data_IF_620118645045
#
_entry.id   IF_620118645045
#
_cell.length_a   1.000
_cell.length_b   1.000
_cell.length_c   1.000
_cell.angle_alpha   90.00
_cell.angle_beta   90.00
_cell.angle_gamma   90.00
#
_symmetry.space_group_name_H-M   'P 1'
#
loop_
_entity.id
_entity.type
_entity.pdbx_description
1 polymer ?
#
# COMPACT_ATOMS: atom_id res chain seq x y z
N UNK A 1 -17.36 -53.98 70.89
CA UNK A 1 -16.03 -53.56 69.65
C UNK A 1 -16.75 -53.45 68.17
N UNK A 2 -18.10 -52.56 67.80
CA UNK A 2 -18.93 -52.50 66.56
C UNK A 2 -17.91 -52.15 65.65
N UNK A 3 -17.65 -52.11 64.65
CA UNK A 3 -16.96 -51.42 63.50
C UNK A 3 -18.10 -51.01 62.64
N UNK A 4 -18.78 -49.82 62.46
CA UNK A 4 -19.27 -49.28 61.64
C UNK A 4 -18.92 -48.47 60.30
N UNK A 5 -18.82 -49.01 59.51
CA UNK A 5 -18.69 -48.62 58.08
C UNK A 5 -19.16 -47.32 57.63
N UNK A 6 -18.65 -46.42 57.34
CA UNK A 6 -19.41 -44.86 56.63
C UNK A 6 -19.54 -45.57 55.22
N UNK A 7 -21.06 -44.85 54.51
CA UNK A 7 -20.88 -44.90 52.94
C UNK A 7 -20.24 -43.64 52.84
N UNK A 8 -19.32 -42.98 51.85
CA UNK A 8 -18.92 -42.36 50.98
C UNK A 8 -19.61 -42.29 49.83
N UNK A 9 -20.57 -41.78 49.70
CA UNK A 9 -20.99 -41.49 48.38
C UNK A 9 -21.25 -39.82 48.03
N UNK A 10 -20.38 -39.89 47.23
CA UNK A 10 -20.22 -38.55 46.84
C UNK A 10 -20.99 -39.13 45.36
N UNK A 11 -22.22 -38.03 45.04
CA UNK A 11 -22.52 -38.05 43.43
C UNK A 11 -21.35 -37.53 42.54
N UNK A 12 -21.77 -38.66 41.37
CA UNK A 12 -20.73 -38.44 40.62
C UNK A 12 -21.76 -37.27 39.52
N UNK A 13 -20.85 -35.64 39.16
CA UNK A 13 -21.04 -34.89 38.24
C UNK A 13 -21.65 -35.54 37.36
N UNK A 14 -22.58 -34.86 36.63
CA UNK A 14 -23.72 -35.26 35.22
C UNK A 14 -22.65 -34.04 34.40
N UNK A 15 -21.65 -34.76 33.64
CA UNK A 15 -21.26 -34.00 32.43
C UNK A 15 -21.49 -35.03 31.03
N UNK A 16 -21.73 -35.06 29.75
CA UNK A 16 -21.95 -33.62 29.56
C UNK A 16 -23.10 -33.51 28.62
N UNK A 17 -24.11 -32.50 27.99
CA UNK A 17 -24.17 -32.88 26.43
C UNK A 17 -23.99 -33.35 25.34
N UNK A 18 -24.07 -34.02 25.45
CA UNK A 18 -23.23 -35.41 23.57
C UNK A 18 -24.22 -33.97 22.59
N UNK A 19 -23.05 -33.81 21.90
CA UNK A 19 -23.30 -33.69 20.22
C UNK A 19 -23.51 -34.82 19.77
N UNK A 20 -25.38 -34.68 18.70
CA UNK A 20 -25.61 -35.84 18.11
C UNK A 20 -25.55 -35.29 16.83
N UNK A 21 -25.17 -36.33 15.97
CA UNK A 21 -24.63 -36.61 14.75
C UNK A 21 -25.65 -35.68 13.44
N UNK A 22 -27.06 -35.65 13.97
CA UNK A 22 -27.82 -35.02 13.48
C UNK A 22 -27.61 -33.53 13.53
N UNK A 23 -26.97 -32.96 14.66
CA UNK A 23 -26.76 -31.27 15.01
C UNK A 23 -25.68 -30.99 14.08
N UNK A 24 -24.44 -32.07 13.90
CA UNK A 24 -23.64 -31.28 13.31
C UNK A 24 -23.86 -31.55 11.63
N UNK A 25 -24.66 -32.00 11.21
CA UNK A 25 -25.05 -32.20 9.86
C UNK A 25 -25.62 -30.97 9.60
N UNK A 26 -26.67 -30.34 10.17
CA UNK A 26 -27.48 -29.28 10.10
C UNK A 26 -26.89 -27.86 10.48
N UNK A 27 -25.73 -27.99 10.94
CA UNK A 27 -24.65 -26.93 11.37
C UNK A 27 -23.85 -26.69 9.70
N UNK A 28 -23.80 -28.71 9.36
CA UNK A 28 -22.57 -28.69 7.83
C UNK A 28 -23.43 -28.11 6.82
N UNK A 29 -24.35 -28.18 6.60
CA UNK A 29 -25.40 -28.05 6.16
C UNK A 29 -25.66 -26.43 5.96
N UNK A 30 -26.20 -25.86 7.01
CA UNK A 30 -25.95 -24.63 7.06
C UNK A 30 -25.02 -23.69 6.83
N UNK A 31 -23.66 -24.09 6.99
CA UNK A 31 -22.00 -23.46 6.75
C UNK A 31 -22.37 -23.76 5.38
N UNK A 32 -22.54 -24.53 4.56
CA UNK A 32 -22.18 -25.32 3.44
C UNK A 32 -23.06 -23.98 2.24
N UNK A 33 -24.08 -23.54 2.81
CA UNK A 33 -25.57 -22.50 2.22
C UNK A 33 -24.72 -21.27 2.34
N UNK A 34 -23.90 -21.25 3.53
CA UNK A 34 -23.50 -19.70 3.57
C UNK A 34 -22.20 -19.51 2.58
N UNK A 35 -21.22 -20.47 3.14
CA UNK A 35 -20.23 -20.40 2.41
C UNK A 35 -20.49 -20.54 0.25
N UNK A 36 -21.93 -21.50 0.00
CA UNK A 36 -21.87 -21.50 -1.22
C UNK A 36 -22.86 -19.76 -1.89
N UNK A 37 -23.31 -18.95 -0.87
CA UNK A 37 -23.37 -17.93 -1.14
C UNK A 37 -22.41 -16.52 -1.50
N UNK A 38 -20.93 -16.99 -0.63
CA UNK A 38 -19.89 -16.36 -1.15
C UNK A 38 -19.57 -16.04 -2.42
N UNK A 39 -19.25 -16.69 -3.30
CA UNK A 39 -18.80 -16.85 -4.93
C UNK A 39 -19.96 -16.06 -5.41
N UNK A 40 -21.50 -15.66 -4.94
CA UNK A 40 -22.50 -15.36 -5.87
C UNK A 40 -22.13 -13.37 -5.52
N UNK A 41 -22.18 -13.29 -4.33
CA UNK A 41 -21.89 -11.91 -3.97
C UNK A 41 -20.50 -11.68 -4.36
N UNK A 42 -18.87 -11.91 -4.42
CA UNK A 42 -18.31 -11.53 -5.45
C UNK A 42 -18.22 -11.22 -6.71
N UNK A 43 -18.60 -12.07 -7.43
CA UNK A 43 -19.30 -12.29 -9.08
C UNK A 43 -20.06 -11.21 -9.34
N UNK A 44 -20.94 -10.85 -8.15
CA UNK A 44 -21.86 -9.18 -8.80
C UNK A 44 -21.12 -8.69 -8.63
N UNK A 45 -19.98 -8.02 -7.48
CA UNK A 45 -19.53 -6.79 -7.24
C UNK A 45 -18.45 -6.78 -8.28
N UNK A 46 -17.74 -7.73 -8.91
CA UNK A 46 -16.40 -8.18 -9.86
C UNK A 46 -17.17 -7.61 -10.96
N UNK A 47 -18.25 -7.99 -11.38
CA UNK A 47 -18.86 -7.45 -12.99
C UNK A 47 -19.52 -6.41 -12.87
N UNK A 48 -19.34 -5.54 -12.19
CA UNK A 48 -19.48 -3.94 -12.21
C UNK A 48 -18.65 -3.29 -12.69
N UNK A 49 -17.13 -3.93 -12.71
CA UNK A 49 -15.75 -3.15 -12.49
C UNK A 49 -15.02 -3.56 -14.06
N UNK A 50 -15.39 -4.12 -14.49
CA UNK A 50 -15.21 -4.54 -16.07
C UNK A 50 -14.70 -3.52 -16.99
N UNK A 51 -14.97 -2.55 -16.88
CA UNK A 51 -14.64 -1.28 -17.48
C UNK A 51 -13.54 -0.98 -17.12
N UNK A 52 -12.21 -1.25 -18.86
CA UNK A 52 -11.00 -1.17 -18.57
C UNK A 52 -10.42 0.03 -17.96
N UNK A 53 -11.40 1.14 -18.57
CA UNK A 53 -10.63 2.57 -17.48
C UNK A 53 -10.84 2.10 -16.19
N UNK A 54 -11.92 1.98 -15.56
CA UNK A 54 -11.94 1.76 -13.90
C UNK A 54 -10.81 0.50 -13.37
N UNK A 55 -10.41 -0.61 -13.88
CA UNK A 55 -9.16 -0.97 -13.66
C UNK A 55 -8.08 -0.59 -13.23
N UNK A 56 -7.43 0.70 -14.33
CA UNK A 56 -6.47 1.27 -14.11
C UNK A 56 -6.68 2.52 -13.21
N UNK A 57 -7.78 2.95 -12.68
CA UNK A 57 -8.04 4.17 -11.53
C UNK A 57 -7.80 3.11 -10.19
N UNK A 58 -8.05 1.44 -9.71
CA UNK A 58 -8.21 1.10 -8.81
C UNK A 58 -6.70 0.64 -8.69
N UNK A 59 -6.38 0.33 -9.80
CA UNK A 59 -4.63 -0.16 -10.05
C UNK A 59 -3.82 0.91 -9.28
N UNK A 60 -3.82 2.39 -9.50
CA UNK A 60 -3.41 3.19 -9.14
C UNK A 60 -3.46 3.71 -7.73
N UNK A 61 -4.86 3.36 -6.94
CA UNK A 61 -5.25 3.67 -6.08
C UNK A 61 -4.51 2.82 -5.37
N UNK A 62 -5.04 1.47 -5.53
CA UNK A 62 -3.93 0.15 -4.68
C UNK A 62 -2.75 0.82 -4.32
N UNK A 63 -2.26 0.92 -5.56
CA UNK A 63 -0.42 0.90 -5.43
C UNK A 63 -0.13 2.57 -4.93
N UNK A 64 -1.21 3.32 -4.85
CA UNK A 64 -0.66 4.39 -3.84
C UNK A 64 -0.64 4.13 -2.56
N UNK A 65 -1.93 3.48 -1.93
CA UNK A 65 -1.48 2.75 -0.82
C UNK A 65 -0.57 1.94 -0.27
N UNK A 66 -0.19 1.45 -0.94
CA UNK A 66 0.94 0.15 -1.06
C UNK A 66 2.37 0.89 -1.08
N UNK A 67 2.58 2.09 -1.75
CA UNK A 67 3.39 2.78 -2.03
C UNK A 67 3.71 3.62 -0.89
N UNK A 68 2.37 4.49 -0.19
CA UNK A 68 2.60 5.22 0.70
C UNK A 68 3.04 4.58 1.75
N UNK A 69 2.68 3.03 2.22
CA UNK A 69 3.53 2.13 3.57
C UNK A 69 4.89 1.96 3.12
N UNK A 70 5.22 1.57 1.61
CA UNK A 70 7.07 1.06 1.70
C UNK A 70 7.66 2.39 2.25
N UNK A 71 7.20 4.00 1.52
CA UNK A 71 8.18 5.07 1.88
C UNK A 71 8.19 5.30 3.15
N UNK A 72 7.24 5.34 3.66
CA UNK A 72 6.68 4.70 5.06
C UNK A 72 7.90 4.18 6.28
N UNK A 73 8.13 3.11 5.95
CA UNK A 73 8.66 2.10 6.67
C UNK A 73 10.10 2.09 6.31
N UNK A 74 10.33 2.45 4.74
CA UNK A 74 11.52 2.69 4.90
C UNK A 74 12.36 3.69 4.35
N UNK A 75 14.14 4.50 4.65
CA UNK A 75 14.35 5.34 5.07
C UNK A 75 14.58 5.39 3.15
N UNK A 76 14.22 6.87 2.85
CA UNK A 76 14.79 7.51 1.53
C UNK A 76 16.42 7.71 1.52
N UNK A 77 17.07 6.29 0.42
CA UNK A 77 18.62 6.76 0.20
C UNK A 77 18.53 8.00 -0.84
N UNK A 78 18.19 7.49 -2.20
CA UNK A 78 18.57 8.68 -3.20
C UNK A 78 16.99 8.42 -4.46
N UNK A 79 16.62 9.69 -4.61
CA UNK A 79 15.77 9.81 -5.50
C UNK A 79 16.25 10.35 -6.82
N UNK A 80 15.94 9.70 -7.74
CA UNK A 80 16.83 10.21 -9.45
C UNK A 80 15.14 10.16 -10.29
N UNK A 81 14.67 11.20 -11.49
CA UNK A 81 14.46 11.03 -12.26
C UNK A 81 13.30 9.52 -12.67
N UNK A 82 14.19 8.76 -12.84
CA UNK A 82 13.83 7.04 -13.25
C UNK A 82 13.30 6.13 -12.13
N UNK A 83 14.35 6.60 -11.10
CA UNK A 83 14.85 5.41 -9.96
C UNK A 83 14.46 6.04 -8.95
N UNK A 84 14.01 5.45 -7.51
CA UNK A 84 13.74 5.48 -6.08
C UNK A 84 14.78 4.24 -5.27
N UNK A 85 15.18 5.26 -4.32
CA UNK A 85 16.26 3.62 -3.92
C UNK A 85 15.82 4.39 -2.56
N UNK A 86 15.09 3.17 -1.84
CA UNK A 86 15.31 2.98 -0.19
C UNK A 86 16.07 2.32 0.56
N UNK A 87 15.93 2.25 1.77
CA UNK A 87 16.71 1.53 2.60
C UNK A 87 15.58 0.64 3.80
N UNK A 88 15.68 -0.89 3.86
CA UNK A 88 15.10 -1.29 4.89
C UNK A 88 15.81 -0.73 5.90
N UNK A 89 15.15 -0.81 7.63
CA UNK A 89 15.62 -1.07 8.59
C UNK A 89 16.65 -2.03 9.04
N UNK A 90 16.37 -3.21 7.77
CA UNK A 90 17.66 -4.17 7.77
C UNK A 90 18.64 -4.25 7.34
N UNK A 91 18.40 -3.21 6.54
CA UNK A 91 20.24 -2.48 5.70
C UNK A 91 19.47 -3.07 4.20
N UNK A 92 18.48 -3.73 3.89
CA UNK A 92 18.03 -4.05 2.25
C UNK A 92 17.97 -3.01 1.74
N UNK A 93 18.58 -3.31 0.06
CA UNK A 93 18.39 -1.92 -0.37
C UNK A 93 17.44 -2.32 -1.55
N UNK A 94 16.41 -1.11 -1.43
CA UNK A 94 15.04 -1.31 -2.09
C UNK A 94 14.81 -0.66 -3.43
N UNK A 95 14.45 -0.77 -5.03
CA UNK A 95 14.90 0.23 -5.64
C UNK A 95 13.45 0.31 -6.73
N UNK A 96 12.95 1.27 -6.91
CA UNK A 96 11.86 1.39 -7.69
C UNK A 96 11.87 1.91 -8.79
N UNK A 97 11.85 1.00 -10.19
CA UNK A 97 12.64 1.47 -11.29
C UNK A 97 10.95 1.46 -12.74
N UNK A 98 11.15 2.04 -13.47
CA UNK A 98 11.03 1.82 -14.45
C UNK A 98 11.80 0.80 -15.53
N UNK A 99 10.78 -0.32 -16.11
CA UNK A 99 11.21 -1.40 -16.58
C UNK A 99 10.30 -1.57 -17.55
N UNK A 100 10.44 -0.99 -19.04
CA UNK A 100 9.41 -0.91 -20.55
C UNK A 100 8.47 -0.34 -20.24
N UNK A 101 7.45 -0.73 -19.73
CA UNK A 101 5.77 -0.19 -19.22
C UNK A 101 5.74 -0.40 -17.80
N UNK A 102 6.59 -0.96 -16.78
CA UNK A 102 6.50 -2.05 -15.51
C UNK A 102 6.58 -0.56 -14.21
N UNK A 103 6.26 -0.59 -13.44
CA UNK A 103 6.80 -0.10 -12.24
C UNK A 103 7.31 -0.84 -12.00
N UNK A 104 8.32 -1.45 -11.21
CA UNK A 104 9.09 -2.51 -10.69
C UNK A 104 10.13 -2.24 -9.63
N UNK A 105 9.80 -3.00 -8.59
CA UNK A 105 10.32 -2.97 -7.43
C UNK A 105 11.27 -4.25 -7.46
N UNK A 106 12.64 -3.88 -6.67
CA UNK A 106 13.40 -5.20 -7.06
C UNK A 106 14.53 -4.71 -4.66
N UNK A 107 14.46 -6.16 -4.65
CA UNK A 107 15.07 -5.96 -3.19
C UNK A 107 16.73 -6.52 -3.70
N UNK A 108 17.88 -5.96 -2.85
CA UNK A 108 18.87 -6.50 -3.33
C UNK A 108 19.42 -6.75 -4.65
N UNK A 109 18.16 -6.14 -5.81
CA UNK A 109 19.01 -6.73 -6.94
C UNK A 109 17.91 -8.04 -7.29
N UNK A 110 17.26 -8.62 -6.45
CA UNK A 110 16.42 -9.55 -6.77
C UNK A 110 14.88 -8.97 -6.15
N UNK A 111 14.25 -10.30 -6.88
CA UNK A 111 13.04 -10.13 -7.20
C UNK A 111 12.77 -9.12 -8.41
N UNK A 112 11.39 -9.42 -8.68
CA UNK A 112 10.21 -8.98 -9.19
C UNK A 112 8.96 -8.80 -9.13
N UNK A 113 8.88 -7.78 -8.62
CA UNK A 113 7.51 -7.01 -7.83
C UNK A 113 6.48 -5.78 -8.82
N UNK A 114 5.63 -6.07 -9.69
CA UNK A 114 5.09 -5.13 -9.69
C UNK A 114 4.26 -4.60 -9.83
N UNK A 115 4.37 -3.12 -9.49
CA UNK A 115 3.97 -2.06 -9.20
C UNK A 115 2.46 -1.15 -9.93
N UNK A 116 2.75 -1.20 -10.86
CA UNK A 116 2.25 -0.90 -12.01
C UNK A 116 2.43 -1.10 -13.07
N UNK A 117 1.42 -1.25 -14.18
CA UNK A 117 1.39 -1.62 -15.00
C UNK A 117 1.03 -0.88 -16.13
N UNK A 118 1.01 -1.05 -18.09
CA UNK A 118 0.65 0.11 -18.54
C UNK A 118 1.27 1.42 -18.82
N UNK A 119 2.30 1.40 -18.54
CA UNK A 119 3.64 3.34 -18.24
C UNK A 119 3.67 3.34 -19.41
N UNK A 120 4.13 4.41 -19.90
CA UNK A 120 4.55 5.37 -20.60
C UNK A 120 5.95 5.75 -20.04
N UNK A 121 5.90 6.65 -18.77
CA UNK A 121 6.82 7.35 -18.39
C UNK A 121 5.89 7.12 -17.10
N UNK A 122 7.34 7.40 -15.62
CA UNK A 122 7.12 6.96 -14.48
C UNK A 122 8.42 8.52 -14.24
N UNK A 123 8.44 9.28 -13.69
CA UNK A 123 8.98 10.05 -12.99
C UNK A 123 8.89 10.47 -11.09
N UNK A 124 9.99 10.25 -10.51
CA UNK A 124 10.34 10.61 -9.31
C UNK A 124 10.40 12.09 -9.02
N UNK A 125 10.50 13.18 -8.07
CA UNK A 125 10.97 13.95 -7.33
C UNK A 125 10.85 14.22 -5.91
N UNK A 126 11.37 15.03 -5.31
CA UNK A 126 11.60 15.30 -3.76
C UNK A 126 11.87 16.57 -3.91
N UNK A 127 11.00 17.15 -2.63
CA UNK A 127 11.02 18.46 -2.00
C UNK A 127 10.85 18.30 -0.81
N UNK A 128 11.29 19.16 -0.03
CA UNK A 128 10.80 19.01 1.72
C UNK A 128 10.64 17.74 2.45
N UNK A 129 11.32 16.60 1.80
CA UNK A 129 10.80 14.99 2.70
C UNK A 129 9.59 14.65 1.75
N UNK A 130 9.04 15.38 0.53
CA UNK A 130 7.42 14.53 -0.01
C UNK A 130 8.52 14.49 -1.09
N UNK A 131 8.05 13.12 -1.57
CA UNK A 131 7.99 12.39 -2.79
C UNK A 131 7.20 12.65 -3.55
N UNK A 132 7.25 13.29 -4.82
CA UNK A 132 6.21 13.26 -6.29
C UNK A 132 6.49 12.01 -6.74
N UNK A 133 5.99 11.56 -7.43
CA UNK A 133 5.75 10.46 -8.27
C UNK A 133 4.78 11.00 -9.84
N UNK A 134 5.15 11.56 -11.06
CA UNK A 134 4.09 11.54 -12.00
C UNK A 134 4.43 10.40 -12.91
N UNK A 135 2.98 10.15 -13.33
CA UNK A 135 2.96 8.95 -14.19
C UNK A 135 2.15 9.19 -15.46
N UNK A 136 2.62 8.93 -16.79
CA UNK A 136 1.52 8.50 -17.69
C UNK A 136 1.59 7.29 -17.87
N UNK A 137 0.41 7.06 -18.61
CA UNK A 137 -0.17 5.60 -18.55
C UNK A 137 -0.06 5.63 -20.00
N UNK A 138 -0.37 4.56 -20.74
CA UNK A 138 -0.12 4.32 -21.99
C UNK A 138 -1.65 4.74 -22.42
N UNK A 139 -3.04 4.66 -22.30
CA UNK A 139 -3.94 5.39 -22.54
C UNK A 139 -3.90 7.15 -22.35
N UNK A 140 -2.32 7.46 -22.44
CA UNK A 140 -2.43 9.16 -22.08
C UNK A 140 -3.18 9.72 -20.88
N UNK A 141 -3.28 9.19 -19.86
CA UNK A 141 -3.86 9.69 -18.93
C UNK A 141 -2.56 10.15 -17.92
N UNK A 142 -2.97 11.12 -17.22
CA UNK A 142 -1.51 11.54 -15.81
C UNK A 142 -1.84 11.31 -14.85
N UNK A 143 -1.45 10.71 -13.85
CA UNK A 143 -1.94 10.97 -12.20
C UNK A 143 -0.58 11.24 -11.60
N UNK A 144 -0.66 11.85 -10.67
CA UNK A 144 0.56 12.52 -9.39
C UNK A 144 -0.24 12.17 -8.32
N UNK A 145 1.16 11.01 -7.39
CA UNK A 145 1.57 11.10 -6.11
C UNK A 145 1.79 11.94 -5.29
N UNK A 146 1.44 11.94 -4.03
CA UNK A 146 2.40 12.83 -3.47
C UNK A 146 3.02 11.83 -1.77
N UNK A 147 3.92 11.62 -1.40
CA UNK A 147 4.32 10.61 -0.45
C UNK A 147 5.10 11.50 0.09
N UNK A 148 4.83 11.55 1.80
CA UNK A 148 5.58 11.59 2.88
C UNK A 148 6.91 10.66 2.84
N UNK A 149 7.82 11.14 2.94
CA UNK A 149 9.26 9.97 2.93
C UNK A 149 9.53 10.10 4.71
N UNK A 150 10.14 9.05 5.42
CA UNK A 150 10.53 8.57 6.66
C UNK A 150 11.82 9.70 6.78
N UNK A 151 11.96 10.16 7.98
CA UNK A 151 13.01 11.36 8.66
C UNK A 151 13.95 10.45 8.69
N UNK A 152 14.49 10.54 7.84
CA UNK A 152 16.11 9.44 7.39
C UNK A 152 17.48 10.03 6.23
N UNK A 153 17.04 11.68 5.70
CA UNK A 153 17.76 12.12 4.59
C UNK A 153 18.88 12.21 5.39
N UNK A 154 20.04 11.80 4.66
CA UNK A 154 21.34 11.74 4.28
C UNK A 154 21.28 12.99 3.40
N UNK A 155 21.75 14.25 2.98
CA UNK A 155 22.12 15.31 2.52
C UNK A 155 22.98 14.63 1.63
N UNK A 156 22.75 14.05 0.47
CA UNK A 156 24.09 13.70 -0.74
C UNK A 156 23.83 14.41 -2.23
N UNK A 157 23.94 15.32 -2.41
CA UNK A 157 23.64 15.66 -4.21
C UNK A 157 22.58 15.42 -4.68
N UNK A 158 22.41 16.80 -4.46
CA UNK A 158 21.06 17.52 -5.39
C UNK A 158 22.48 18.30 -6.48
N UNK A 159 21.93 17.71 -7.84
CA UNK A 159 22.03 18.46 -9.08
C UNK A 159 20.94 19.47 -9.11
N UNK A 160 20.46 20.43 -8.85
CA UNK A 160 19.66 21.39 -9.24
C UNK A 160 20.13 22.36 -10.59
N UNK A 161 19.71 20.83 -11.75
CA UNK A 161 19.11 21.23 -13.07
C UNK A 161 17.28 21.83 -12.92
N UNK A 162 17.61 23.31 -13.26
CA UNK A 162 16.59 23.64 -13.50
C UNK A 162 16.03 23.43 -14.77
N UNK A 163 15.08 22.50 -14.52
CA UNK A 163 14.44 22.65 -16.45
C UNK A 163 12.94 23.58 -16.01
N UNK A 164 12.82 24.71 -16.34
CA UNK A 164 11.80 25.62 -16.80
C UNK A 164 11.46 24.84 -17.64
N UNK A 165 10.05 24.24 -17.89
CA UNK A 165 9.09 23.82 -18.96
C UNK A 165 8.07 24.25 -18.70
N UNK A 166 7.35 25.35 -18.68
CA UNK A 166 5.76 25.72 -19.33
C UNK A 166 4.75 25.16 -19.49
N UNK A 167 4.17 24.60 -18.53
CA UNK A 167 2.58 24.07 -19.26
C UNK A 167 1.44 24.29 -18.02
N UNK A 168 1.22 25.42 -18.79
CA UNK A 168 0.20 26.27 -18.00
C UNK A 168 -0.89 26.21 -16.44
N UNK A 169 -0.92 26.83 -15.82
CA UNK A 169 -2.03 26.82 -14.61
C UNK A 169 -3.51 26.10 -14.74
N UNK A 170 -3.67 25.82 -13.96
CA UNK A 170 -5.47 25.58 -13.79
C UNK A 170 -5.48 24.70 -12.76
N UNK A 171 -6.63 25.40 -11.59
CA UNK A 171 -7.05 24.95 -10.78
C UNK A 171 -5.86 24.53 -9.45
N UNK A 172 -5.46 25.37 -8.52
CA UNK A 172 -6.55 25.57 -7.12
C UNK A 172 -5.93 27.37 -6.52
N UNK A 173 -7.18 28.00 -6.48
CA UNK A 173 -6.97 29.07 -5.48
C UNK A 173 -6.70 29.07 -4.65
N UNK A 174 -5.23 29.42 -4.12
CA UNK A 174 -5.20 29.93 -2.41
C UNK A 174 -3.51 30.73 -2.71
N UNK A 175 -4.69 32.28 -1.77
CA UNK A 175 -3.70 33.45 -1.94
C UNK A 175 -2.32 33.23 -1.51
N UNK A 176 -1.54 33.88 -2.38
CA UNK A 176 -0.04 33.34 -2.31
C UNK A 176 0.09 34.87 -1.97
N UNK A 177 0.24 35.47 -0.78
CA UNK A 177 0.99 36.09 0.18
C UNK A 177 2.02 35.74 0.91
N UNK A 178 2.89 36.05 0.90
CA UNK A 178 3.90 36.50 1.92
C UNK A 178 5.36 35.48 1.70
N UNK A 179 6.29 35.70 0.36
CA UNK A 179 7.50 35.21 0.71
C UNK A 179 8.46 36.88 0.04
N UNK A 180 8.16 38.06 0.57
CA UNK A 180 9.38 38.93 -0.03
C UNK A 180 10.96 38.47 0.60
N UNK A 181 11.88 37.77 0.18
CA UNK A 181 12.96 38.25 0.68
C UNK A 181 13.53 40.13 1.02
N UNK A 182 14.11 40.48 2.34
CA UNK A 182 14.68 41.29 2.39
C UNK A 182 16.09 41.20 2.12
N UNK A 183 16.92 42.08 1.45
CA UNK A 183 18.14 42.27 0.93
C UNK A 183 19.00 42.49 2.18
N UNK A 184 20.04 41.85 1.69
CA UNK A 184 21.17 41.53 3.06
C UNK A 184 22.25 42.52 2.83
N UNK A 185 22.10 43.12 3.60
CA UNK A 185 23.49 44.60 3.11
C UNK A 185 24.79 44.07 3.11
N UNK A 186 25.92 44.53 2.48
CA UNK A 186 26.91 43.90 2.29
C UNK A 186 27.85 45.53 3.21
N UNK A 187 28.28 45.07 4.41
CA UNK A 187 29.74 45.66 4.39
C UNK A 187 30.71 45.11 4.11
#
# INVERSE_FOLDING_TARGET
MKFVPQPLHKPVCKMSNGFTLIEVMICLAALTIIAALMPLIFTSLFKMNENLEYSIHEEWDLFSIQFRNEVKLHQTLRVEPQRLTLTSPEGNLIVFSLYGSLLRRQVNGAGHEIYLTSLKTAHFTISDQIILLEVEFLNGKKRIGQFTASSGFSAGQYNASCYIGIFSASIYGAHADLCKPEPYSSL
#
